data_IF_503551911027
#
_entry.id   IF_503551911027
#
_cell.length_a   1.000
_cell.length_b   1.000
_cell.length_c   1.000
_cell.angle_alpha   90.00
_cell.angle_beta   90.00
_cell.angle_gamma   90.00
#
_symmetry.space_group_name_H-M   'P 1'
#
loop_
_entity.id
_entity.type
_entity.pdbx_description
1 polymer ?
#
# COMPACT_ATOMS: atom_id res chain seq x y z
N UNK A 1 24.49 9.90 -9.67
CA UNK A 1 24.61 8.82 -9.13
C UNK A 1 24.28 8.08 -7.73
N UNK A 2 24.48 9.79 -6.80
CA UNK A 2 24.29 9.41 -5.30
C UNK A 2 22.47 9.63 -5.34
N UNK A 3 21.57 10.64 -6.11
CA UNK A 3 20.24 11.00 -5.84
C UNK A 3 19.72 9.57 -6.51
N UNK A 4 20.30 8.95 -7.09
CA UNK A 4 19.48 7.51 -7.85
C UNK A 4 19.85 6.13 -6.58
N UNK A 5 21.15 6.34 -6.20
CA UNK A 5 21.22 5.12 -4.89
C UNK A 5 20.26 6.22 -3.83
N UNK A 6 20.18 6.66 -3.24
CA UNK A 6 19.42 8.03 -2.40
C UNK A 6 18.02 7.36 -2.63
N UNK A 7 17.42 7.25 -3.47
CA UNK A 7 15.77 6.85 -4.57
C UNK A 7 16.04 5.32 -4.14
N UNK A 8 16.57 4.96 -4.40
CA UNK A 8 16.75 3.19 -4.30
C UNK A 8 17.00 2.69 -2.65
N UNK A 9 17.40 3.06 -2.21
CA UNK A 9 17.92 3.14 -0.56
C UNK A 9 16.23 4.01 -0.15
N UNK A 10 15.42 4.69 -0.55
CA UNK A 10 14.71 5.22 -0.03
C UNK A 10 13.15 4.08 -0.21
N UNK A 11 13.14 3.74 -2.08
CA UNK A 11 12.15 2.71 -1.80
C UNK A 11 12.25 1.20 -1.46
N UNK A 12 13.84 1.16 -0.65
CA UNK A 12 13.98 -0.24 -0.06
C UNK A 12 13.38 -0.24 1.44
N UNK A 13 13.52 1.25 1.87
CA UNK A 13 13.29 1.75 3.19
C UNK A 13 12.20 1.32 3.43
N UNK A 14 10.92 1.76 2.45
CA UNK A 14 9.55 1.50 2.34
C UNK A 14 9.01 -0.09 2.28
N UNK A 15 9.73 -0.72 2.15
CA UNK A 15 9.27 -2.34 1.90
C UNK A 15 8.51 -2.76 3.38
N UNK A 16 9.75 -2.82 4.57
CA UNK A 16 8.50 -3.27 5.70
C UNK A 16 7.71 -2.88 6.01
N UNK A 17 7.55 -1.11 5.96
CA UNK A 17 6.24 -0.68 6.04
C UNK A 17 4.78 -1.08 5.24
N UNK A 18 5.80 -1.86 3.89
CA UNK A 18 4.63 -1.82 2.63
C UNK A 18 3.99 -3.70 3.10
N UNK A 19 4.84 -4.16 3.72
CA UNK A 19 4.52 -5.65 4.12
C UNK A 19 3.71 -5.53 5.60
N UNK A 20 4.55 -4.65 6.29
CA UNK A 20 3.53 -4.87 7.83
C UNK A 20 1.96 -4.04 7.39
N UNK A 21 1.46 -3.33 6.66
CA UNK A 21 0.55 -3.16 5.38
C UNK A 21 -0.51 -4.25 5.06
N UNK A 22 0.09 -5.05 4.21
CA UNK A 22 -0.36 -6.74 3.65
C UNK A 22 -0.88 -7.46 4.97
N UNK A 23 0.13 -7.60 5.89
CA UNK A 23 -0.51 -7.80 7.38
C UNK A 23 -1.44 -7.50 8.04
N UNK A 24 -1.42 -6.68 8.17
CA UNK A 24 -2.54 -5.43 8.79
C UNK A 24 -3.87 -5.61 8.09
N UNK A 25 -3.16 -5.86 6.66
CA UNK A 25 -5.30 -5.60 5.75
C UNK A 25 -5.76 -7.17 5.84
N UNK A 26 -5.10 -8.24 5.84
CA UNK A 26 -4.94 -9.63 6.02
C UNK A 26 -5.75 -9.49 7.18
N UNK A 27 -5.42 -9.13 8.74
CA UNK A 27 -5.55 -9.20 9.78
C UNK A 27 -7.14 -8.34 9.90
N UNK A 28 -7.07 -7.13 9.27
CA UNK A 28 -8.78 -6.63 8.94
C UNK A 28 -9.81 -7.61 8.61
N UNK A 29 -9.32 -8.35 7.64
CA UNK A 29 -10.20 -9.15 7.25
C UNK A 29 -10.92 -9.99 7.90
N UNK A 30 -9.91 -10.98 8.09
CA UNK A 30 -10.11 -12.01 9.08
C UNK A 30 -10.77 -11.89 10.67
N UNK A 31 -10.86 -10.39 11.03
CA UNK A 31 -11.49 -9.79 12.26
C UNK A 31 -12.51 -9.51 11.91
N UNK A 32 -13.44 -9.22 10.58
CA UNK A 32 -14.87 -9.11 10.52
C UNK A 32 -15.00 -9.21 9.04
N UNK A 33 -15.55 -10.11 8.79
CA UNK A 33 -16.78 -10.70 7.14
C UNK A 33 -17.04 -9.36 6.62
N UNK A 34 -17.38 -8.62 7.31
CA UNK A 34 -18.29 -7.60 7.33
C UNK A 34 -17.25 -6.39 5.61
N UNK A 35 -15.37 -7.06 6.57
CA UNK A 35 -14.94 -6.31 5.48
C UNK A 35 -14.95 -6.30 4.07
N UNK A 36 -14.89 -5.23 3.35
CA UNK A 36 -14.99 -5.68 1.66
C UNK A 36 -14.06 -6.72 1.32
N UNK A 37 -14.39 -7.49 0.06
CA UNK A 37 -13.85 -8.67 -0.64
C UNK A 37 -12.60 -7.43 -1.26
N UNK A 38 -12.74 -6.46 -0.91
CA UNK A 38 -11.66 -5.40 -1.93
C UNK A 38 -10.50 -5.28 -1.74
N UNK A 39 -10.49 -5.62 0.11
CA UNK A 39 -9.35 -5.33 1.32
C UNK A 39 -8.41 -6.76 0.74
N UNK A 40 -9.05 -8.24 0.54
CA UNK A 40 -7.78 -9.25 0.00
C UNK A 40 -7.41 -8.96 -0.99
N UNK A 41 -8.27 -8.47 -1.66
CA UNK A 41 -7.52 -7.96 -3.83
C UNK A 41 -6.56 -6.65 -3.05
N UNK A 42 -6.65 -5.90 -2.28
CA UNK A 42 -5.43 -4.76 -1.81
C UNK A 42 -4.37 -5.20 -1.32
N UNK A 43 -4.37 -6.61 -0.53
CA UNK A 43 -3.39 -7.18 0.20
C UNK A 43 -2.51 -7.76 -0.80
N UNK A 44 -3.26 -8.58 -1.65
CA UNK A 44 -2.75 -8.82 -3.08
C UNK A 44 -1.93 -8.10 -3.78
N UNK A 45 -2.64 -7.12 -4.74
CA UNK A 45 -1.89 -6.03 -4.91
C UNK A 45 -0.70 -5.35 -4.54
N UNK A 46 -0.93 -5.42 -3.07
CA UNK A 46 0.19 -4.32 -2.11
C UNK A 46 1.60 -5.14 -1.90
N UNK A 47 0.92 -6.91 -2.16
CA UNK A 47 2.02 -8.05 -1.98
C UNK A 47 3.04 -7.85 -3.18
N UNK A 48 2.23 -7.81 -4.50
CA UNK A 48 2.78 -8.00 -5.29
C UNK A 48 3.40 -6.68 -5.77
N UNK A 49 3.10 -5.53 -5.09
CA UNK A 49 3.85 -3.89 -5.56
C UNK A 49 5.52 -4.36 -4.69
N UNK A 50 5.10 -4.97 -3.25
CA UNK A 50 6.49 -5.26 -2.36
C UNK A 50 7.30 -6.24 -3.28
N UNK A 51 6.93 -6.88 -3.94
CA UNK A 51 7.44 -7.77 -4.59
C UNK A 51 8.41 -7.00 -5.87
N UNK A 52 7.72 -6.29 -6.65
CA UNK A 52 8.07 -5.44 -7.84
C UNK A 52 9.47 -4.72 -6.61
N UNK A 53 8.94 -4.01 -5.82
CA UNK A 53 9.85 -3.17 -5.16
C UNK A 53 11.53 -3.99 -4.69
N UNK A 54 11.54 -5.04 -4.37
CA UNK A 54 12.61 -5.92 -3.71
C UNK A 54 13.10 -6.23 -5.63
N UNK A 55 12.57 -6.47 -5.98
CA UNK A 55 13.04 -6.62 -7.50
C UNK A 55 14.11 -5.93 -8.08
N UNK A 56 13.25 -4.30 -7.90
CA UNK A 56 14.07 -3.43 -8.83
C UNK A 56 15.07 -2.58 -8.25
N UNK A 57 16.03 -3.36 -7.06
CA UNK A 57 17.29 -3.55 -6.07
C UNK A 57 18.09 -4.09 -7.24
N UNK A 58 17.70 -4.89 -7.81
CA UNK A 58 18.51 -6.05 -8.46
C UNK A 58 18.40 -5.63 -10.02
N UNK A 59 17.66 -4.84 -10.19
CA UNK A 59 17.02 -4.66 -12.02
C UNK A 59 18.36 -3.32 -12.21
N UNK A 60 19.27 -3.74 -13.24
CA UNK A 60 19.95 -2.73 -13.34
C UNK A 60 19.39 -2.12 -14.77
N UNK A 61 19.24 -0.90 -14.70
CA UNK A 61 19.26 0.18 -15.87
C UNK A 61 17.69 1.07 -15.55
N UNK A 62 17.37 0.85 -14.16
CA UNK A 62 16.20 1.58 -13.91
C UNK A 62 16.59 3.12 -13.64
N UNK A 63 15.76 3.82 -14.75
CA UNK A 63 16.42 6.26 -14.91
C UNK A 63 15.72 6.07 -13.14
N UNK A 64 16.48 7.00 -13.41
CA UNK A 64 15.83 8.16 -11.89
C UNK A 64 14.55 8.25 -11.49
N UNK A 65 14.24 9.43 -12.80
CA UNK A 65 12.46 9.68 -13.14
C UNK A 65 11.23 8.17 -12.50
N UNK A 66 12.02 7.04 -13.07
CA UNK A 66 11.42 6.06 -12.27
C UNK A 66 11.15 5.56 -11.10
N UNK A 67 12.58 5.63 -10.53
CA UNK A 67 12.53 5.24 -9.27
C UNK A 67 11.88 6.53 -8.28
N UNK A 68 12.09 8.05 -8.63
CA UNK A 68 11.19 8.97 -8.11
C UNK A 68 9.71 8.84 -7.94
N UNK A 69 8.94 8.21 -8.89
CA UNK A 69 7.74 8.13 -9.01
C UNK A 69 7.14 6.97 -8.09
N UNK A 70 8.08 6.15 -8.41
CA UNK A 70 7.78 4.59 -7.53
C UNK A 70 8.02 5.09 -6.30
N UNK A 71 8.89 6.01 -5.83
CA UNK A 71 9.41 6.33 -4.17
C UNK A 71 8.05 7.08 -3.57
N UNK A 72 7.56 8.40 -4.56
CA UNK A 72 6.26 9.07 -4.25
C UNK A 72 5.06 8.40 -4.09
N UNK A 73 4.90 6.90 -4.85
CA UNK A 73 3.82 6.39 -5.23
C UNK A 73 3.81 5.16 -3.88
N UNK A 74 4.97 4.59 -3.14
CA UNK A 74 5.28 3.75 -2.22
C UNK A 74 5.21 5.05 -0.93
N UNK A 75 5.30 6.32 -0.67
CA UNK A 75 4.86 6.61 -0.24
C UNK A 75 4.00 6.85 0.47
N UNK A 76 2.77 7.59 -0.91
CA UNK A 76 1.31 7.59 -0.64
C UNK A 76 0.85 6.20 -0.31
N UNK A 77 1.39 5.27 -0.99
CA UNK A 77 0.40 3.84 -0.34
C UNK A 77 0.77 3.82 1.47
N UNK A 78 2.01 4.38 1.68
CA UNK A 78 2.37 3.95 2.98
C UNK A 78 1.89 5.05 3.77
N UNK A 79 1.55 6.28 3.64
CA UNK A 79 0.51 7.28 4.67
C UNK A 79 -0.64 6.74 4.09
N UNK A 80 -1.39 6.04 3.04
CA UNK A 80 -2.30 5.72 3.23
C UNK A 80 -2.97 4.43 4.32
N UNK A 81 -1.60 3.47 4.34
CA UNK A 81 -1.61 2.41 5.45
C UNK A 81 -1.73 3.01 6.68
N UNK A 82 -1.21 3.79 6.78
CA UNK A 82 -1.32 4.32 8.41
C UNK A 82 -2.62 4.90 8.69
N UNK A 83 -3.49 5.56 7.78
CA UNK A 83 -4.57 5.93 8.26
C UNK A 83 -5.61 4.97 8.14
N UNK A 84 -5.45 3.98 7.45
CA UNK A 84 -6.46 2.63 7.16
C UNK A 84 -6.12 2.25 8.76
N UNK A 85 -5.03 1.84 9.29
CA UNK A 85 -4.84 1.87 10.92
C UNK A 85 -5.08 2.26 11.77
N UNK A 86 -4.92 3.86 11.34
CA UNK A 86 -5.88 4.78 12.54
C UNK A 86 -7.03 4.93 12.71
N UNK A 87 -7.79 4.14 11.19
CA UNK A 87 -9.07 4.34 11.66
C UNK A 87 -9.90 2.55 12.17
N UNK A 88 -8.89 1.47 11.68
CA UNK A 88 -9.12 0.56 12.35
C UNK A 88 -9.24 0.44 13.71
N UNK A 89 -7.87 1.32 14.84
CA UNK A 89 -8.03 1.73 15.55
C UNK A 89 -9.30 2.00 16.31
N UNK A 90 -9.51 3.01 15.63
CA UNK A 90 -10.72 3.96 16.21
C UNK A 90 -12.12 3.16 15.70
N UNK A 91 -12.26 2.01 15.51
CA UNK A 91 -13.61 1.47 15.15
C UNK A 91 -13.49 -0.07 16.07
N UNK A 92 -12.20 -0.43 16.15
CA UNK A 92 -11.83 -1.78 16.98
C UNK A 92 -11.90 -1.63 18.31
N UNK A 93 -11.47 -0.37 18.70
CA UNK A 93 -11.15 -0.32 20.41
C UNK A 93 -12.40 0.83 21.45
N UNK A 94 -12.27 0.23 22.85
CA UNK A 94 -13.71 0.17 23.23
C UNK A 94 -14.62 -0.58 23.92
N UNK A 95 -15.36 -0.25 24.69
CA UNK A 95 -16.42 -1.27 25.48
C UNK A 95 -17.08 -1.53 24.88
N UNK A 96 -17.95 -2.57 25.14
CA UNK A 96 -18.43 -3.19 23.86
C UNK A 96 -19.97 -2.29 22.95
N UNK A 97 -20.77 -1.33 24.10
CA UNK A 97 -21.55 0.01 23.72
C UNK A 97 -20.71 0.94 22.77
N UNK A 98 -19.48 1.57 23.09
CA UNK A 98 -19.08 2.56 22.55
C UNK A 98 -18.24 2.01 20.89
N UNK A 99 -18.23 0.44 21.14
CA UNK A 99 -17.38 -0.37 19.80
C UNK A 99 -17.98 -0.37 18.58
N UNK A 100 -20.16 -0.56 19.10
CA UNK A 100 -20.83 -0.48 18.37
C UNK A 100 -21.40 0.74 17.83
N UNK A 101 -21.59 1.48 18.27
CA UNK A 101 -21.73 3.31 17.99
C UNK A 101 -20.60 3.58 16.65
N UNK A 102 -19.18 3.21 17.23
CA UNK A 102 -17.85 3.91 16.18
C UNK A 102 -17.58 2.93 15.17
N UNK A 103 -17.97 1.59 14.89
CA UNK A 103 -18.26 0.79 14.12
C UNK A 103 -18.96 1.76 13.15
N UNK A 104 -20.63 1.91 13.38
CA UNK A 104 -21.63 2.38 12.37
C UNK A 104 -20.93 3.96 12.02
N UNK A 105 -20.11 4.28 12.77
CA UNK A 105 -19.87 5.91 12.73
C UNK A 105 -18.69 6.05 11.81
N UNK A 106 -17.76 4.95 11.84
CA UNK A 106 -16.38 4.96 11.53
C UNK A 106 -16.41 4.11 10.34
N UNK A 107 -16.72 2.85 9.93
CA UNK A 107 -17.05 2.11 8.85
C UNK A 107 -16.53 2.66 7.54
N UNK A 108 -17.92 3.71 7.28
CA UNK A 108 -17.58 4.41 6.02
C UNK A 108 -15.98 5.55 5.52
N UNK A 109 -15.59 6.00 6.48
CA UNK A 109 -14.70 6.54 6.69
C UNK A 109 -13.55 5.27 6.42
N UNK A 110 -13.73 4.34 6.94
CA UNK A 110 -12.40 3.26 6.72
C UNK A 110 -13.13 3.15 5.38
N UNK A 111 -13.83 2.86 4.72
CA UNK A 111 -14.06 2.62 3.45
C UNK A 111 -13.53 3.43 2.56
N UNK A 112 -13.71 4.60 2.57
CA UNK A 112 -13.15 5.83 2.03
C UNK A 112 -11.69 5.45 1.87
N UNK A 113 -11.42 5.41 3.26
CA UNK A 113 -9.70 5.19 3.14
C UNK A 113 -9.06 3.80 2.81
N UNK A 114 -9.44 2.65 2.42
CA UNK A 114 -9.50 1.85 1.70
C UNK A 114 -9.47 2.30 0.07
N UNK A 115 -10.49 2.51 0.19
CA UNK A 115 -11.09 3.13 -1.46
C UNK A 115 -10.18 3.93 -2.18
N UNK A 116 -9.08 5.03 -1.41
CA UNK A 116 -8.52 5.64 -1.73
C UNK A 116 -7.27 4.79 -1.38
N UNK A 117 -6.80 4.42 -1.11
CA UNK A 117 -5.66 3.34 -0.76
C UNK A 117 -5.27 2.41 -1.88
N UNK A 118 -6.82 1.83 -2.14
CA UNK A 118 -6.61 1.07 -3.63
C UNK A 118 -6.08 2.04 -5.14
N UNK A 119 -6.54 2.91 -4.82
CA UNK A 119 -6.27 3.97 -5.92
C UNK A 119 -4.99 4.15 -6.18
N UNK A 120 -4.20 4.46 -4.98
CA UNK A 120 -2.43 4.88 -4.64
C UNK A 120 -1.71 3.46 -5.42
N UNK A 121 -2.14 2.07 -5.00
CA UNK A 121 -1.78 1.04 -5.49
C UNK A 121 -1.72 0.46 -7.06
N UNK A 122 -3.32 0.78 -7.43
CA UNK A 122 -3.28 0.85 -9.15
C UNK A 122 -2.55 1.84 -9.76
N UNK A 123 -2.42 2.85 -9.27
CA UNK A 123 -1.29 3.89 -10.14
C UNK A 123 -0.29 3.52 -9.85
N UNK A 124 0.39 2.90 -8.63
CA UNK A 124 1.90 2.76 -8.62
C UNK A 124 1.76 1.23 -9.78
N UNK A 125 1.35 0.44 -9.60
CA UNK A 125 0.97 -0.34 -10.55
C UNK A 125 0.99 -0.28 -12.17
N UNK A 126 0.30 0.27 -12.54
CA UNK A 126 -0.04 1.19 -13.71
C UNK A 126 1.62 2.17 -14.44
N UNK A 127 2.36 2.73 -13.28
CA UNK A 127 3.76 3.21 -13.41
C UNK A 127 4.92 2.12 -13.55
N UNK A 128 4.67 0.86 -12.72
CA UNK A 128 5.55 -0.16 -12.34
C UNK A 128 5.28 -0.91 -13.71
N UNK A 129 4.55 -1.29 -15.04
CA UNK A 129 4.03 -1.83 -15.90
C UNK A 129 3.96 -1.14 -17.27
N UNK A 130 4.17 0.39 -16.47
CA UNK A 130 4.80 1.15 -18.31
C UNK A 130 6.36 0.71 -17.85
N UNK A 131 7.06 0.92 -17.02
CA UNK A 131 8.30 0.76 -17.10
C UNK A 131 8.48 -0.68 -17.53
N UNK A 132 8.37 -1.97 -17.00
CA UNK A 132 8.32 -3.35 -17.37
C UNK A 132 8.62 -3.32 -19.02
N UNK A 133 7.34 -2.69 -19.64
CA UNK A 133 7.16 -2.53 -21.27
C UNK A 133 7.67 -1.91 -22.05
N UNK A 134 8.55 -0.84 -21.45
CA UNK A 134 9.90 -0.09 -22.09
C UNK A 134 10.97 -1.08 -22.55
N UNK A 135 11.00 -2.06 -21.23
CA UNK A 135 11.94 -3.15 -21.83
C UNK A 135 11.86 -4.27 -22.78
N UNK A 136 10.62 -4.91 -22.47
CA UNK A 136 10.29 -5.44 -23.55
C UNK A 136 10.46 -4.84 -25.07
N UNK A 137 10.54 -4.15 -25.38
CA UNK A 137 10.56 -3.06 -26.62
C UNK A 137 12.22 -2.92 -27.23
N UNK A 138 12.91 -3.45 -26.58
CA UNK A 138 14.17 -3.03 -26.90
C UNK A 138 15.24 -4.44 -26.72
#
# INVERSE_FOLDING_TARGET
MAEVVGLVLGLVALVPQLTAGVKMLRQIRNADDRFPVEIDRLACDLELLVTFVEALEETPGVTEPVLQRCCECCTQIAQGLDKVRGMVSLVTTGSKSKRVIRKITGLPGLRTAVEALQQSVTRAQMTMMMYVKSRSGR
#
